data_IF_395398415552
#
_entry.id   IF_395398415552
#
_cell.length_a   1.000
_cell.length_b   1.000
_cell.length_c   1.000
_cell.angle_alpha   90.00
_cell.angle_beta   90.00
_cell.angle_gamma   90.00
#
_symmetry.space_group_name_H-M   'P 1'
#
loop_
_entity.id
_entity.type
_entity.pdbx_description
1 polymer ?
#
# COMPACT_ATOMS: atom_id res chain seq x y z
N UNK A 1 -8.99 18.47 -2.03
CA UNK A 1 -9.20 17.66 -1.32
C UNK A 1 -8.94 17.95 0.25
N UNK A 2 -9.49 17.79 1.23
CA UNK A 2 -9.21 18.15 2.78
C UNK A 2 -8.23 16.78 3.05
N UNK A 3 -7.03 17.84 3.81
CA UNK A 3 -6.16 16.82 4.34
C UNK A 3 -6.30 15.98 5.19
N UNK A 4 -7.66 15.91 5.31
CA UNK A 4 -8.01 14.64 6.87
C UNK A 4 -8.24 13.51 4.54
N UNK A 5 -8.96 13.11 4.08
CA UNK A 5 -9.09 12.80 2.79
C UNK A 5 -7.97 12.10 1.97
N UNK A 6 -6.99 12.92 2.43
CA UNK A 6 -5.96 12.34 1.55
C UNK A 6 -4.96 11.47 2.38
N UNK A 7 -4.78 11.90 3.50
CA UNK A 7 -4.48 10.92 5.27
C UNK A 7 -5.09 9.88 5.06
N UNK A 8 -6.75 10.16 4.91
CA UNK A 8 -7.26 8.24 4.65
C UNK A 8 -6.80 7.50 3.60
N UNK A 9 -6.52 8.21 2.71
CA UNK A 9 -6.38 7.09 0.96
C UNK A 9 -4.84 6.65 1.13
N UNK A 10 -3.91 7.43 2.44
CA UNK A 10 -2.93 6.58 2.19
C UNK A 10 -2.32 5.83 3.67
N UNK A 11 -3.45 6.19 4.20
CA UNK A 11 -3.49 4.88 5.58
C UNK A 11 -4.58 3.63 4.82
N UNK A 12 -5.44 3.94 4.22
CA UNK A 12 -6.17 2.84 3.49
C UNK A 12 -5.38 2.15 2.52
N UNK A 13 -4.31 3.15 1.67
CA UNK A 13 -3.20 2.30 0.24
C UNK A 13 -2.49 1.20 1.60
N UNK A 14 -1.86 1.56 2.64
CA UNK A 14 -0.90 1.34 3.36
C UNK A 14 -1.86 -0.29 4.05
N UNK A 15 -2.58 -0.35 4.41
CA UNK A 15 -3.58 -1.44 5.12
C UNK A 15 -3.35 -2.69 3.84
N UNK A 16 -4.05 -1.50 3.16
CA UNK A 16 -3.96 -3.17 1.69
C UNK A 16 -3.03 -3.14 1.34
N UNK A 17 -1.60 -2.88 1.53
CA UNK A 17 -0.32 -3.20 0.81
C UNK A 17 -0.12 -4.49 1.74
N UNK A 18 0.00 -4.07 3.37
CA UNK A 18 -0.20 -5.45 4.52
C UNK A 18 -1.00 -6.29 3.69
N UNK A 19 -2.33 -6.61 3.92
CA UNK A 19 -3.28 -7.45 3.78
C UNK A 19 -2.95 -8.24 2.33
N UNK A 20 -2.47 -7.46 1.01
CA UNK A 20 -1.61 -7.91 -0.11
C UNK A 20 -0.87 -9.07 0.42
N UNK A 21 0.45 -8.36 1.02
CA UNK A 21 2.01 -8.86 1.59
C UNK A 21 1.36 -10.20 2.42
N UNK A 22 0.26 -10.23 3.29
CA UNK A 22 -0.51 -11.34 4.09
C UNK A 22 -0.60 -12.24 2.92
N UNK A 23 -1.12 -12.23 1.89
CA UNK A 23 -2.33 -12.80 1.23
C UNK A 23 -1.31 -13.49 0.49
N UNK A 24 -0.21 -12.99 -0.59
CA UNK A 24 1.09 -13.44 -1.13
C UNK A 24 1.94 -14.26 0.16
N UNK A 25 1.92 -13.93 0.89
CA UNK A 25 2.86 -15.01 2.05
C UNK A 25 2.18 -16.50 2.50
N UNK A 26 1.03 -16.55 3.25
CA UNK A 26 0.54 -17.13 3.82
C UNK A 26 -0.86 -17.74 2.89
N UNK A 27 -1.52 -17.58 1.81
CA UNK A 27 -1.91 -18.04 1.02
C UNK A 27 -1.94 -18.26 -0.33
N UNK A 28 -0.86 -18.02 -0.76
CA UNK A 28 -0.39 -18.43 -2.35
C UNK A 28 0.67 -19.45 -1.90
N UNK A 29 0.67 -20.54 -2.41
CA UNK A 29 1.10 -22.01 -2.20
C UNK A 29 2.40 -21.42 -3.45
N UNK A 30 2.16 -21.10 -4.63
CA UNK A 30 2.94 -20.53 -6.13
C UNK A 30 3.63 -19.67 -6.01
N UNK A 31 4.98 -19.62 -5.63
CA UNK A 31 6.05 -18.84 -5.66
C UNK A 31 6.46 -18.43 -6.74
N UNK A 32 6.05 -17.92 -7.96
CA UNK A 32 5.89 -17.05 -8.65
C UNK A 32 4.30 -16.16 -8.29
N UNK A 33 3.38 -16.80 -8.10
CA UNK A 33 2.38 -15.69 -7.88
C UNK A 33 2.14 -15.04 -6.49
N UNK A 34 3.14 -15.75 -5.96
CA UNK A 34 3.34 -14.95 -4.70
C UNK A 34 4.48 -13.74 -4.57
N UNK A 35 5.40 -14.20 -5.71
CA UNK A 35 6.26 -12.62 -5.88
C UNK A 35 5.94 -11.57 -6.68
N UNK A 36 4.67 -11.84 -8.02
CA UNK A 36 3.94 -11.10 -8.44
C UNK A 36 3.04 -10.49 -7.65
N UNK A 37 2.59 -10.89 -6.67
CA UNK A 37 1.72 -9.91 -5.73
C UNK A 37 2.41 -9.28 -4.34
N UNK A 38 3.65 -9.96 -4.44
CA UNK A 38 4.52 -8.70 -3.58
C UNK A 38 4.98 -7.78 -3.88
N UNK A 39 5.08 -7.96 -5.54
CA UNK A 39 5.85 -6.86 -6.46
C UNK A 39 4.58 -5.47 -6.57
N UNK A 40 3.57 -5.87 -6.06
CA UNK A 40 2.40 -5.56 -6.57
C UNK A 40 2.04 -4.51 -5.16
N UNK A 41 1.98 -5.57 -4.22
CA UNK A 41 2.46 -4.52 -2.92
C UNK A 41 3.12 -3.92 -2.53
N UNK A 42 4.39 -3.81 -2.79
CA UNK A 42 5.82 -2.97 -3.14
C UNK A 42 5.38 -2.01 -3.63
N UNK A 43 4.43 -1.82 -5.18
CA UNK A 43 4.04 -0.61 -5.52
C UNK A 43 3.13 0.35 -4.75
N UNK A 44 2.06 -0.65 -3.92
CA UNK A 44 1.58 -0.05 -3.27
C UNK A 44 1.66 1.05 -2.13
N UNK A 45 2.64 0.20 -1.49
CA UNK A 45 3.37 0.96 -0.01
C UNK A 45 4.15 2.06 -0.77
N UNK A 46 4.61 2.53 -1.92
CA UNK A 46 5.50 3.43 -2.72
C UNK A 46 4.49 4.51 -3.10
N UNK A 47 3.22 4.19 -3.65
CA UNK A 47 1.87 4.82 -3.99
C UNK A 47 1.65 5.89 -2.58
N UNK A 48 1.36 4.91 -1.87
CA UNK A 48 0.82 5.28 -0.15
C UNK A 48 2.19 6.75 0.41
N UNK A 49 3.50 6.10 0.38
CA UNK A 49 4.45 7.08 0.27
C UNK A 49 4.74 8.17 -0.03
N UNK A 50 4.30 8.32 -1.75
CA UNK A 50 4.02 9.35 -2.26
C UNK A 50 3.09 10.44 -1.49
N UNK A 51 1.86 9.73 -1.74
CA UNK A 51 0.69 10.17 -1.10
C UNK A 51 0.97 11.03 0.03
N UNK A 52 1.28 10.48 1.17
CA UNK A 52 2.20 11.34 2.50
C UNK A 52 2.88 12.47 2.23
N UNK A 53 3.44 12.46 1.16
CA UNK A 53 4.34 13.89 0.93
C UNK A 53 3.37 14.99 1.19
N UNK A 54 2.45 15.31 0.44
CA UNK A 54 1.84 16.64 0.08
C UNK A 54 0.32 16.36 2.12
N UNK A 55 0.53 15.62 1.77
CA UNK A 55 -0.19 15.58 3.87
C UNK A 55 0.18 15.92 4.82
N UNK A 56 2.15 15.94 4.94
CA UNK A 56 3.07 16.14 5.42
C UNK A 56 3.42 17.58 5.27
N UNK A 57 3.12 18.20 3.98
CA UNK A 57 3.68 19.93 3.25
C UNK A 57 2.54 20.95 3.57
N UNK A 58 1.34 20.32 3.68
CA UNK A 58 -0.01 21.30 4.10
C UNK A 58 -0.35 21.32 5.30
N UNK A 59 1.04 22.25 6.24
CA UNK A 59 0.47 22.75 7.28
C UNK A 59 0.13 24.13 7.11
#
# INVERSE_FOLDING_TARGET
MDLMWLSFISMGSMALAAVLIYVARYVIKIKVISVIVSIFAWGLLLLAFILMIPVLGGS
#
